data_IF_524851250109
#
_entry.id   IF_524851250109
#
_cell.length_a   1.000
_cell.length_b   1.000
_cell.length_c   1.000
_cell.angle_alpha   90.00
_cell.angle_beta   90.00
_cell.angle_gamma   90.00
#
_symmetry.space_group_name_H-M   'P 1'
#
loop_
_entity.id
_entity.type
_entity.pdbx_description
1 polymer ?
#
# COMPACT_ATOMS: atom_id res chain seq x y z
N UNK A 1 3.13 -2.66 -16.88
CA UNK A 1 3.00 -2.65 -15.42
C UNK A 1 1.70 -4.14 -15.43
N UNK A 2 0.76 -3.74 -15.20
CA UNK A 2 -0.44 -4.70 -15.24
C UNK A 2 -0.94 -5.49 -16.69
N UNK A 3 -0.35 -5.41 -17.42
CA UNK A 3 -0.08 -6.65 -18.39
C UNK A 3 1.02 -7.65 -17.91
N UNK A 4 2.02 -7.04 -17.07
CA UNK A 4 3.09 -8.25 -16.76
C UNK A 4 2.39 -8.85 -15.58
N UNK A 5 1.86 -8.34 -14.62
CA UNK A 5 1.16 -9.14 -13.06
C UNK A 5 0.06 -9.81 -13.88
N UNK A 6 -0.81 -9.26 -14.93
CA UNK A 6 -1.34 -10.37 -15.32
C UNK A 6 -0.74 -11.87 -16.16
N UNK A 7 0.13 -11.59 -16.22
CA UNK A 7 0.70 -12.85 -17.15
C UNK A 7 1.35 -13.79 -16.40
N UNK A 8 2.10 -12.86 -15.32
CA UNK A 8 3.13 -13.69 -14.39
C UNK A 8 2.23 -14.37 -13.09
N UNK A 9 1.17 -13.87 -12.91
CA UNK A 9 0.74 -14.04 -11.57
C UNK A 9 -0.73 -14.55 -12.08
N UNK A 10 -1.31 -14.44 -13.41
CA UNK A 10 -2.30 -15.25 -13.25
C UNK A 10 -3.67 -14.27 -12.51
N UNK A 11 -3.41 -12.87 -12.60
CA UNK A 11 -4.74 -12.22 -12.37
C UNK A 11 -5.54 -11.62 -13.25
N UNK A 12 -6.68 -11.60 -13.26
CA UNK A 12 -8.05 -11.43 -13.71
C UNK A 12 -8.46 -9.96 -13.84
N UNK A 13 -8.38 -9.33 -12.81
CA UNK A 13 -8.11 -7.54 -13.04
C UNK A 13 -7.22 -6.98 -11.77
N UNK A 14 -6.91 -5.76 -12.30
CA UNK A 14 -6.24 -4.71 -11.33
C UNK A 14 -6.18 -3.37 -11.71
N UNK A 15 -5.98 -2.65 -10.33
CA UNK A 15 -6.22 -1.29 -10.53
C UNK A 15 -4.80 -0.45 -9.91
N UNK A 16 -3.94 0.20 -10.23
CA UNK A 16 -3.59 1.09 -9.26
C UNK A 16 -4.30 2.18 -8.31
N UNK A 17 -3.92 2.01 -7.14
CA UNK A 17 -4.69 3.05 -6.28
C UNK A 17 -4.33 3.78 -5.21
N UNK A 18 -2.67 3.87 -5.68
CA UNK A 18 -1.88 5.21 -5.79
C UNK A 18 -0.57 4.89 -6.20
N UNK A 19 -0.01 6.45 -6.29
CA UNK A 19 0.93 6.41 -7.08
C UNK A 19 1.97 7.57 -6.57
N UNK A 20 3.43 7.52 -6.33
CA UNK A 20 4.55 8.15 -5.60
C UNK A 20 5.53 8.09 -6.40
N UNK A 21 5.22 9.22 -7.46
CA UNK A 21 6.74 9.76 -8.19
C UNK A 21 7.68 10.36 -7.33
N UNK A 22 8.88 10.29 -7.07
CA UNK A 22 9.72 10.53 -6.37
C UNK A 22 10.85 11.38 -7.80
N UNK A 23 10.48 12.14 -7.82
CA UNK A 23 11.49 13.26 -8.96
C UNK A 23 11.89 14.17 -8.12
N UNK A 24 12.41 14.61 -7.51
CA UNK A 24 12.97 15.53 -6.61
C UNK A 24 13.63 17.17 -7.02
N UNK A 25 13.87 16.76 -8.55
CA UNK A 25 14.97 17.55 -9.53
C UNK A 25 13.72 18.14 -9.54
N UNK A 26 12.27 18.07 -10.23
CA UNK A 26 11.23 18.39 -10.79
C UNK A 26 10.13 18.86 -10.37
N UNK A 27 9.92 18.85 -9.02
CA UNK A 27 8.88 19.67 -8.35
C UNK A 27 9.23 21.16 -8.05
N UNK A 28 8.65 22.02 -8.82
CA UNK A 28 8.31 23.46 -8.67
C UNK A 28 7.63 23.49 -7.17
N UNK A 29 8.09 23.22 -6.20
CA UNK A 29 7.70 23.45 -4.53
C UNK A 29 6.50 24.87 -4.86
N UNK A 30 6.69 25.92 -5.94
CA UNK A 30 5.68 26.94 -5.47
C UNK A 30 4.12 26.76 -6.26
N UNK A 31 4.58 25.13 -7.17
CA UNK A 31 3.00 24.83 -7.49
C UNK A 31 2.50 23.79 -7.05
N UNK A 32 2.90 23.55 -6.17
CA UNK A 32 2.66 22.49 -5.33
C UNK A 32 1.16 23.15 -4.42
N UNK A 33 -0.05 22.76 -4.70
CA UNK A 33 -1.19 22.49 -3.64
C UNK A 33 -0.68 21.67 -2.49
N UNK A 34 -0.55 22.20 -1.26
CA UNK A 34 0.01 21.88 -0.05
C UNK A 34 -0.92 21.11 0.60
N UNK A 35 -2.23 21.40 0.31
CA UNK A 35 -3.71 20.81 1.08
C UNK A 35 -4.09 19.74 0.09
N UNK A 36 -3.40 19.68 -1.05
CA UNK A 36 -3.93 18.32 -2.05
C UNK A 36 -2.65 18.47 -3.08
N UNK A 37 -1.74 17.93 -2.85
CA UNK A 37 -0.35 17.34 -3.54
C UNK A 37 -0.12 17.03 -5.23
N UNK A 38 -1.82 16.54 -5.36
CA UNK A 38 -2.30 15.92 -6.67
C UNK A 38 -3.30 16.60 -7.41
N UNK A 39 -4.00 17.44 -6.31
CA UNK A 39 -4.83 18.69 -7.76
C UNK A 39 -4.53 18.96 -9.05
N UNK A 40 -4.70 18.42 -9.83
CA UNK A 40 -4.36 18.50 -11.30
C UNK A 40 -3.78 17.41 -12.20
N UNK A 41 -3.25 16.21 -11.41
CA UNK A 41 -2.98 15.15 -11.83
C UNK A 41 -4.21 14.70 -12.87
N UNK A 42 -3.94 14.64 -14.10
CA UNK A 42 -4.92 14.05 -15.54
C UNK A 42 -4.33 12.66 -15.38
N UNK A 43 -5.27 11.69 -14.98
CA UNK A 43 -5.12 10.17 -15.05
C UNK A 43 -5.08 10.11 -16.57
N UNK A 44 -3.56 9.66 -17.27
CA UNK A 44 -2.57 9.31 -18.67
C UNK A 44 -3.49 7.75 -18.87
N UNK A 45 -3.71 6.94 -17.68
CA UNK A 45 -4.20 5.24 -18.36
C UNK A 45 -4.44 4.97 -19.28
N UNK A 46 -3.76 4.79 -19.94
CA UNK A 46 -4.17 4.48 -21.88
C UNK A 46 -4.15 2.92 -21.74
N UNK A 47 -3.61 1.76 -20.34
CA UNK A 47 -3.37 0.67 -20.26
C UNK A 47 -4.76 -0.14 -20.17
N UNK A 48 -5.68 0.61 -19.43
CA UNK A 48 -6.85 -0.16 -19.25
C UNK A 48 -8.12 -0.13 -20.39
N UNK A 49 -8.53 -1.35 -20.97
CA UNK A 49 -9.80 -1.01 -21.71
C UNK A 49 -11.30 -1.06 -20.81
N UNK A 50 -12.12 -0.39 -21.67
CA UNK A 50 -13.53 -0.37 -20.62
C UNK A 50 -13.77 -1.59 -20.34
N UNK A 51 -13.86 -2.94 -20.87
CA UNK A 51 -13.87 -4.28 -20.62
C UNK A 51 -13.50 -4.24 -18.91
N UNK A 52 -12.08 -4.18 -19.29
CA UNK A 52 -10.91 -4.52 -18.21
C UNK A 52 -11.68 -3.67 -16.94
N UNK A 53 -11.91 -2.35 -17.29
CA UNK A 53 -12.56 -1.57 -15.98
C UNK A 53 -13.64 -2.30 -15.49
N UNK A 54 -14.72 -2.00 -16.44
CA UNK A 54 -15.95 -3.10 -15.94
C UNK A 54 -15.87 -4.30 -15.43
N UNK A 55 -14.60 -5.44 -15.49
CA UNK A 55 -14.18 -6.31 -14.74
C UNK A 55 -13.81 -6.27 -13.46
N UNK A 56 -13.02 -5.16 -13.61
CA UNK A 56 -12.44 -4.97 -12.13
C UNK A 56 -13.36 -4.21 -11.30
N UNK A 57 -13.78 -3.36 -12.04
CA UNK A 57 -15.96 -2.56 -10.43
C UNK A 57 -16.59 -4.13 -10.22
N UNK A 58 -16.70 -4.94 -11.44
CA UNK A 58 -17.86 -6.29 -10.88
C UNK A 58 -17.03 -6.84 -9.76
N UNK A 59 -15.66 -7.28 -9.80
CA UNK A 59 -14.79 -8.20 -8.93
C UNK A 59 -14.92 -7.48 -7.46
N UNK A 60 -14.91 -5.93 -7.90
CA UNK A 60 -14.43 -5.18 -6.34
C UNK A 60 -15.61 -4.99 -5.99
N UNK A 61 -16.92 -5.03 -6.25
CA UNK A 61 -18.30 -5.36 -5.71
C UNK A 61 -18.88 -6.80 -5.42
N UNK A 62 -18.48 -7.67 -5.67
CA UNK A 62 -18.33 -9.19 -5.21
C UNK A 62 -17.19 -9.73 -3.87
N UNK A 63 -16.27 -8.70 -4.28
CA UNK A 63 -15.08 -8.65 -2.88
C UNK A 63 -16.18 -8.15 -1.79
N UNK A 64 -16.60 -6.59 -2.12
CA UNK A 64 -17.44 -5.65 -0.63
C UNK A 64 -18.57 -6.68 -0.20
N UNK A 65 -19.40 -7.40 -0.71
CA UNK A 65 -20.26 -7.81 -0.38
C UNK A 65 -20.11 -9.09 0.20
N UNK A 66 -18.93 -9.86 -0.48
CA UNK A 66 -18.45 -11.10 0.30
C UNK A 66 -18.07 -10.57 2.10
N UNK A 67 -16.84 -9.57 1.96
CA UNK A 67 -16.68 -9.36 3.25
C UNK A 67 -18.18 -8.77 4.23
N UNK A 68 -18.80 -7.58 3.63
CA UNK A 68 -19.87 -7.26 4.61
C UNK A 68 -20.75 -8.68 4.86
N UNK A 69 -20.55 -9.65 4.29
CA UNK A 69 -21.47 -10.87 4.61
C UNK A 69 -20.56 -11.69 5.70
N UNK A 70 -19.63 -12.04 5.53
CA UNK A 70 -18.99 -12.35 6.09
C UNK A 70 -18.20 -11.86 8.14
N UNK A 71 -18.48 -10.18 8.25
CA UNK A 71 -18.06 -9.37 9.03
C UNK A 71 -20.00 -9.62 9.41
N UNK A 72 -20.79 -9.98 8.83
CA UNK A 72 -22.56 -9.66 9.57
C UNK A 72 -22.36 -11.60 9.96
N UNK A 73 -21.89 -11.70 9.46
CA UNK A 73 -21.52 -13.67 10.44
C UNK A 73 -20.70 -13.56 11.34
N UNK A 74 -19.87 -12.83 11.27
CA UNK A 74 -19.31 -12.83 12.52
C UNK A 74 -19.93 -12.18 14.07
N UNK A 75 -20.98 -11.70 13.38
CA UNK A 75 -22.04 -10.84 14.71
C UNK A 75 -21.38 -9.77 14.66
N UNK A 76 -20.47 -9.21 13.68
CA UNK A 76 -19.61 -7.38 13.71
C UNK A 76 -20.73 -6.62 12.96
N UNK A 77 -21.49 -5.17 14.19
CA UNK A 77 -22.98 -4.73 13.40
C UNK A 77 -21.70 -3.42 12.83
N UNK A 78 -22.68 -3.01 11.84
CA UNK A 78 -21.63 -1.56 11.59
C UNK A 78 -21.34 -0.75 12.64
N UNK A 79 -19.75 0.14 12.39
CA UNK A 79 -19.04 0.90 13.20
C UNK A 79 -20.13 1.89 13.57
N UNK A 80 -20.01 2.13 15.09
CA UNK A 80 -21.24 2.88 15.24
C UNK A 80 -21.34 4.86 15.38
N UNK A 81 -20.38 4.99 14.22
CA UNK A 81 -20.69 5.91 13.18
C UNK A 81 -19.39 6.90 13.51
N UNK A 82 -18.81 6.62 14.87
CA UNK A 82 -17.64 7.48 15.35
C UNK A 82 -16.39 6.47 14.79
N UNK A 83 -15.60 7.20 13.35
CA UNK A 83 -14.93 6.83 12.33
C UNK A 83 -13.55 6.82 13.53
N UNK A 84 -13.32 7.37 14.79
CA UNK A 84 -12.25 7.50 15.91
C UNK A 84 -12.70 6.26 16.99
N UNK A 85 -13.30 6.19 17.77
CA UNK A 85 -13.67 5.24 18.89
C UNK A 85 -14.53 4.19 18.44
N UNK A 86 -15.43 4.37 17.15
CA UNK A 86 -16.74 3.41 17.25
C UNK A 86 -16.06 2.18 16.43
N UNK A 87 -14.90 1.51 16.28
CA UNK A 87 -14.52 0.60 15.85
C UNK A 87 -15.86 -0.55 15.45
N UNK A 88 -16.04 -1.19 14.98
CA UNK A 88 -17.22 -2.19 14.12
C UNK A 88 -16.88 -2.66 12.99
N UNK A 89 -17.89 -3.69 12.40
CA UNK A 89 -17.85 -4.30 11.05
C UNK A 89 -16.36 -4.22 10.37
N UNK A 90 -15.82 -3.49 9.77
CA UNK A 90 -14.08 -4.05 8.75
C UNK A 90 -12.49 -3.42 9.62
N UNK A 91 -13.22 -2.82 10.93
CA UNK A 91 -11.81 -2.50 11.85
C UNK A 91 -11.74 -3.26 12.73
N UNK A 92 -13.05 -4.35 13.34
CA UNK A 92 -12.90 -5.16 14.09
C UNK A 92 -12.74 -6.46 13.30
N UNK A 93 -13.17 -7.02 12.23
CA UNK A 93 -13.08 -7.67 11.66
C UNK A 93 -11.71 -8.63 10.95
N UNK A 94 -10.91 -9.91 11.52
CA UNK A 94 -9.91 -10.25 11.41
C UNK A 94 -9.67 -10.82 9.92
N UNK A 95 -10.92 -10.99 8.67
CA UNK A 95 -10.91 -11.72 7.92
C UNK A 95 -11.15 -13.37 7.93
N UNK A 96 -11.89 -13.39 8.94
CA UNK A 96 -12.28 -14.72 9.36
C UNK A 96 -13.42 -14.94 8.23
N UNK A 97 -14.17 -15.96 7.53
CA UNK A 97 -15.09 -16.58 6.72
C UNK A 97 -15.04 -15.44 5.89
N UNK A 98 -14.36 -14.90 4.71
CA UNK A 98 -14.09 -14.62 3.65
C UNK A 98 -14.16 -15.51 2.72
N UNK A 99 -15.42 -15.82 1.68
CA UNK A 99 -15.67 -16.79 0.77
C UNK A 99 -15.47 -16.10 -0.52
N UNK A 100 -14.89 -14.99 -0.21
CA UNK A 100 -15.31 -13.62 -2.38
C UNK A 100 -14.01 -14.42 -2.95
N UNK A 101 -14.28 -13.33 -4.50
CA UNK A 101 -12.98 -13.54 -5.22
C UNK A 101 -11.21 -13.12 -4.35
N UNK A 102 -10.48 -14.25 -4.42
CA UNK A 102 -8.70 -13.53 -4.08
C UNK A 102 -8.49 -12.36 -4.12
N UNK A 103 -8.06 -11.11 -3.78
CA UNK A 103 -7.61 -10.20 -3.71
C UNK A 103 -6.38 -10.08 -2.78
N UNK A 104 -5.75 -8.83 -3.31
CA UNK A 104 -4.18 -8.90 -2.34
C UNK A 104 -3.78 -7.05 -3.02
N UNK A 105 -2.92 -6.61 -2.06
CA UNK A 105 -3.18 -5.64 -2.55
C UNK A 105 -0.82 -5.31 -1.99
N UNK A 106 -0.37 -4.71 -3.40
CA UNK A 106 0.98 -4.17 -3.16
C UNK A 106 1.23 -3.28 -3.35
N UNK A 107 2.76 -2.61 -3.13
CA UNK A 107 3.30 -1.99 -3.95
C UNK A 107 4.24 -2.54 -4.03
N UNK A 108 4.35 -1.62 -5.57
CA UNK A 108 5.56 -2.48 -6.57
C UNK A 108 6.39 -1.40 -6.42
N UNK A 109 7.88 -0.97 -5.65
CA UNK A 109 8.47 0.15 -6.09
C UNK A 109 10.02 -0.13 -6.82
N UNK A 110 10.26 1.19 -7.94
CA UNK A 110 11.07 0.75 -8.83
C UNK A 110 11.56 1.95 -9.41
N UNK A 111 13.28 1.99 -8.83
CA UNK A 111 14.21 3.27 -9.44
C UNK A 111 14.18 3.34 -10.67
N UNK A 112 14.47 4.49 -11.31
CA UNK A 112 14.78 4.65 -12.48
C UNK A 112 15.82 4.65 -13.05
N UNK A 113 17.20 4.92 -12.22
CA UNK A 113 18.44 4.60 -12.48
C UNK A 113 19.36 4.00 -11.60
N UNK A 114 20.31 3.81 -11.17
CA UNK A 114 20.87 2.73 -10.47
C UNK A 114 21.36 3.75 -9.30
N UNK A 115 20.51 3.33 -8.51
CA UNK A 115 20.52 4.24 -6.46
C UNK A 115 21.75 4.14 -6.11
N UNK A 116 22.30 5.89 -5.95
CA UNK A 116 23.97 6.16 -5.28
C UNK A 116 23.24 6.76 -4.22
N UNK A 117 22.39 7.34 -4.35
CA UNK A 117 22.27 8.14 -2.63
C UNK A 117 20.36 7.94 -2.42
N UNK A 118 20.36 7.68 -1.34
CA UNK A 118 19.12 7.95 -0.30
C UNK A 118 18.58 6.44 -0.75
N UNK A 119 19.05 5.01 -0.67
CA UNK A 119 18.30 4.31 -1.09
C UNK A 119 17.15 3.40 -0.09
N UNK A 120 16.35 2.39 -0.89
CA UNK A 120 15.58 2.51 0.13
C UNK A 120 15.33 1.54 1.08
N UNK A 121 15.22 1.26 2.63
CA UNK A 121 15.46 0.59 3.07
C UNK A 121 14.26 -0.46 3.49
N UNK A 122 13.85 -1.65 3.84
CA UNK A 122 13.06 -2.50 4.40
C UNK A 122 13.37 -2.96 5.40
N UNK A 123 12.21 -2.85 6.47
CA UNK A 123 12.88 -3.18 7.88
C UNK A 123 12.38 -4.84 7.83
N UNK A 124 13.39 -5.48 8.07
CA UNK A 124 13.12 -6.87 8.36
C UNK A 124 13.31 -7.63 9.85
N UNK A 125 13.21 -7.02 10.63
CA UNK A 125 12.66 -6.95 12.43
C UNK A 125 10.87 -7.86 11.92
N UNK A 126 10.48 -8.92 12.48
CA UNK A 126 9.40 -9.35 13.04
C UNK A 126 8.42 -8.46 13.52
N UNK A 127 6.94 -8.31 12.86
CA UNK A 127 5.98 -7.65 13.17
C UNK A 127 5.88 -7.38 14.90
N UNK A 128 5.93 -8.76 15.08
CA UNK A 128 5.65 -9.06 16.94
C UNK A 128 6.41 -8.28 17.56
N UNK A 129 7.70 -7.94 17.08
CA UNK A 129 8.86 -7.59 17.86
C UNK A 129 9.05 -5.72 17.81
N UNK A 130 8.18 -5.62 16.72
CA UNK A 130 7.92 -3.86 16.55
C UNK A 130 7.18 -3.28 18.09
N UNK A 131 7.40 -1.92 18.43
CA UNK A 131 7.00 -1.00 18.97
C UNK A 131 5.48 0.11 17.80
N UNK A 132 4.96 0.12 17.63
CA UNK A 132 4.34 1.66 17.28
C UNK A 132 3.46 2.46 17.17
N UNK A 133 2.89 3.47 17.24
CA UNK A 133 2.19 4.81 17.41
C UNK A 133 1.35 4.32 16.43
N UNK A 134 -0.22 4.16 16.80
CA UNK A 134 -1.14 4.31 15.70
C UNK A 134 -1.83 6.29 15.51
N UNK A 135 -1.10 6.49 14.08
CA UNK A 135 -1.44 7.65 14.00
C UNK A 135 -3.02 7.93 13.61
N UNK A 136 -3.62 8.12 13.66
CA UNK A 136 -5.60 8.50 13.16
C UNK A 136 -5.47 9.34 12.26
N UNK A 137 -6.38 9.47 10.78
CA UNK A 137 -6.05 9.76 9.84
C UNK A 137 -7.55 10.06 9.37
N UNK A 138 -7.90 11.36 9.08
CA UNK A 138 -9.71 11.16 8.68
C UNK A 138 -9.52 12.05 7.16
N UNK A 139 -9.70 11.34 6.44
CA UNK A 139 -9.59 11.73 5.11
C UNK A 139 -11.32 12.13 4.64
N UNK A 140 -11.56 13.86 3.80
CA UNK A 140 -12.90 13.55 3.86
C UNK A 140 -12.79 14.69 2.08
N UNK A 141 -14.35 14.30 0.99
CA UNK A 141 -14.05 14.98 -0.02
C UNK A 141 -13.61 14.74 -0.85
N UNK A 142 -12.27 13.39 -1.02
CA UNK A 142 -11.53 12.66 -1.88
C UNK A 142 -11.89 12.13 -2.83
N UNK A 143 -12.34 12.86 -4.44
CA UNK A 143 -12.49 12.26 -5.85
C UNK A 143 -11.81 10.91 -5.67
N UNK A 144 -13.42 10.05 -6.02
CA UNK A 144 -13.02 8.56 -6.12
C UNK A 144 -12.98 7.95 -5.00
N UNK A 145 -13.26 8.16 -3.93
CA UNK A 145 -13.57 7.42 -2.63
C UNK A 145 -14.70 7.83 -1.86
N UNK A 146 -15.28 7.04 -0.35
CA UNK A 146 -16.78 7.70 0.02
C UNK A 146 -16.71 8.53 0.50
N UNK A 147 -17.80 9.35 0.75
CA UNK A 147 -17.61 11.28 1.49
C UNK A 147 -16.16 11.22 2.40
N UNK A 148 -16.96 10.44 3.49
CA UNK A 148 -15.25 10.26 4.57
C UNK A 148 -14.84 9.00 5.36
N UNK A 149 -13.44 8.84 4.91
CA UNK A 149 -12.81 7.39 5.48
C UNK A 149 -11.95 7.76 6.62
N UNK A 150 -11.33 6.72 7.56
CA UNK A 150 -10.41 6.90 8.48
C UNK A 150 -9.51 6.14 8.01
N UNK A 151 -7.96 6.49 8.38
CA UNK A 151 -7.20 5.61 8.27
C UNK A 151 -6.36 5.45 9.73
N UNK A 152 -6.02 4.37 9.74
CA UNK A 152 -5.20 4.02 11.22
C UNK A 152 -3.50 3.74 10.17
N UNK A 153 -2.36 4.81 10.51
CA UNK A 153 -0.87 4.52 10.23
C UNK A 153 -0.47 4.53 11.30
N UNK A 154 0.34 2.86 11.09
CA UNK A 154 1.31 2.27 12.28
C UNK A 154 2.54 3.55 11.65
N UNK A 155 3.07 3.93 12.81
CA UNK A 155 4.29 4.70 12.96
C UNK A 155 5.26 3.50 14.38
N UNK A 156 5.95 3.04 13.13
CA UNK A 156 6.87 2.01 13.93
C UNK A 156 8.20 3.07 14.91
N UNK A 157 8.13 3.32 16.25
CA UNK A 157 8.69 4.11 17.45
C UNK A 157 10.24 2.69 17.39
N UNK A 158 11.34 4.04 18.11
CA UNK A 158 12.07 3.03 18.61
C UNK A 158 12.41 2.41 19.14
N UNK A 159 13.61 0.91 19.13
CA UNK A 159 13.45 -0.49 19.61
C UNK A 159 13.69 0.03 21.16
N UNK A 160 13.15 -0.58 21.86
CA UNK A 160 13.70 -0.67 22.95
C UNK A 160 14.93 -0.94 23.85
N UNK A 161 15.18 -0.55 24.72
CA UNK A 161 16.38 -0.92 25.20
C UNK A 161 16.72 -1.96 25.02
N UNK A 162 18.15 -2.62 25.00
CA UNK A 162 18.85 -3.79 24.49
C UNK A 162 18.31 -3.94 22.68
N UNK A 163 17.33 -3.90 22.27
CA UNK A 163 16.68 -4.34 21.01
C UNK A 163 17.01 -3.12 20.18
N UNK A 164 17.69 -3.91 18.60
CA UNK A 164 17.76 -3.00 17.30
C UNK A 164 16.81 -3.68 16.07
N UNK A 165 16.67 -2.64 15.42
CA UNK A 165 15.46 -2.94 14.48
C UNK A 165 16.83 -3.28 12.77
N UNK A 166 16.22 -4.28 12.25
CA UNK A 166 16.90 -4.81 11.30
C UNK A 166 16.45 -4.19 10.24
N UNK A 167 17.22 -3.14 9.31
CA UNK A 167 16.96 -2.77 8.04
C UNK A 167 17.58 -3.43 6.75
N UNK A 168 17.61 -3.64 5.97
CA UNK A 168 17.68 -4.18 4.47
C UNK A 168 17.53 -3.22 3.52
N UNK A 169 18.56 -3.14 2.47
CA UNK A 169 18.18 -2.45 1.29
C UNK A 169 19.11 -2.93 -0.13
N UNK A 170 19.16 -3.39 -1.34
CA UNK A 170 19.55 -2.90 -2.13
C UNK A 170 20.71 -2.31 -2.33
N UNK A 171 21.97 -2.40 -2.34
CA UNK A 171 22.87 -1.61 -2.48
C UNK A 171 22.85 -1.28 -4.32
N UNK A 172 23.19 -0.24 -4.42
CA UNK A 172 23.33 -0.03 -6.01
C UNK A 172 22.21 -0.75 -6.69
N UNK A 173 21.42 -0.20 -6.06
CA UNK A 173 19.96 -1.09 -6.85
C UNK A 173 19.65 -0.50 -8.31
N UNK A 174 19.61 -1.64 -9.10
CA UNK A 174 19.05 -1.39 -10.27
C UNK A 174 17.58 -0.83 -10.80
N UNK A 175 17.52 -0.65 -12.03
CA UNK A 175 15.99 -0.37 -12.42
C UNK A 175 15.25 -1.69 -12.83
N UNK A 176 16.11 -2.90 -12.80
CA UNK A 176 15.90 -4.30 -12.68
C UNK A 176 15.27 -4.89 -11.84
N UNK A 177 15.80 -4.41 -10.25
CA UNK A 177 15.70 -4.89 -9.30
C UNK A 177 14.38 -4.05 -8.83
N UNK A 178 13.30 -5.01 -8.63
CA UNK A 178 12.02 -4.31 -8.14
C UNK A 178 11.72 -5.00 -6.95
N UNK A 179 11.31 -4.26 -5.99
CA UNK A 179 10.31 -4.29 -4.60
C UNK A 179 8.90 -4.33 -4.89
N UNK A 180 8.41 -6.08 -4.66
CA UNK A 180 7.39 -6.00 -3.94
C UNK A 180 7.07 -6.07 -2.95
N UNK A 181 6.48 -4.94 -2.38
CA UNK A 181 5.87 -4.99 -0.73
C UNK A 181 4.64 -5.34 -1.06
N UNK A 182 4.38 -7.00 -0.27
CA UNK A 182 3.07 -7.39 0.24
C UNK A 182 1.95 -6.49 1.33
N UNK A 183 1.33 -5.75 0.82
CA UNK A 183 0.55 -5.37 2.64
C UNK A 183 -1.04 -6.52 2.68
N UNK A 184 -1.37 -7.23 1.98
CA UNK A 184 -2.65 -7.28 2.07
C UNK A 184 -2.55 -8.91 1.03
N UNK A 185 -3.48 -10.12 1.58
CA UNK A 185 -3.87 -11.68 0.36
C UNK A 185 -5.04 -12.39 1.12
N UNK A 186 -5.98 -12.05 0.93
CA UNK A 186 -6.98 -12.51 1.42
C UNK A 186 -6.67 -14.15 1.48
N UNK A 187 -5.94 -14.59 0.49
CA UNK A 187 -6.01 -16.36 1.10
C UNK A 187 -4.78 -16.74 1.68
N UNK A 188 -3.38 -16.00 1.74
CA UNK A 188 -3.17 -16.10 3.05
C UNK A 188 -3.35 -15.87 4.52
N UNK A 189 -4.49 -14.81 4.12
CA UNK A 189 -4.84 -14.73 5.77
C UNK A 189 -5.95 -16.00 5.92
N UNK A 190 -6.82 -16.73 5.12
CA UNK A 190 -7.81 -17.58 4.66
C UNK A 190 -6.75 -18.81 5.11
N UNK A 191 -5.28 -19.16 5.01
CA UNK A 191 -4.89 -20.02 5.10
C UNK A 191 -4.38 -19.91 6.71
N UNK A 192 -4.22 -18.70 7.31
CA UNK A 192 -3.69 -18.65 8.51
C UNK A 192 -2.32 -19.03 8.26
N UNK A 193 -1.49 -18.83 7.26
CA UNK A 193 -0.13 -19.44 6.64
C UNK A 193 1.20 -17.89 7.69
N UNK A 194 0.74 -16.94 8.13
CA UNK A 194 1.48 -16.09 8.29
C UNK A 194 2.06 -15.22 7.33
N UNK A 195 1.84 -15.53 5.98
CA UNK A 195 2.60 -15.08 5.35
C UNK A 195 1.76 -13.37 5.06
N UNK A 196 0.69 -12.93 5.48
CA UNK A 196 0.03 -11.50 5.84
C UNK A 196 1.03 -10.98 6.59
N UNK A 197 1.35 -10.05 6.88
CA UNK A 197 1.72 -8.89 7.61
C UNK A 197 1.08 -7.87 8.06
N UNK A 198 1.24 -6.68 8.77
CA UNK A 198 -0.52 -5.77 9.08
C UNK A 198 0.84 -4.56 8.49
N UNK A 199 2.20 -4.92 8.23
CA UNK A 199 2.97 -3.87 8.04
C UNK A 199 4.38 -4.30 7.09
N UNK A 200 4.96 -3.35 6.20
CA UNK A 200 6.23 -3.64 5.97
C UNK A 200 6.85 -2.25 6.16
N UNK A 201 7.31 -1.72 6.85
CA UNK A 201 8.18 -0.03 7.10
C UNK A 201 9.00 -0.21 6.11
N UNK A 202 8.94 0.87 5.08
CA UNK A 202 10.25 1.11 4.41
C UNK A 202 10.53 2.76 4.67
N UNK A 203 12.19 3.11 4.69
CA UNK A 203 11.97 4.44 4.39
C UNK A 203 13.20 4.34 3.42
N UNK A 204 13.75 5.69 2.86
CA UNK A 204 14.62 5.93 2.72
C UNK A 204 16.05 6.59 3.94
N UNK A 205 16.82 6.41 4.06
CA UNK A 205 18.21 6.63 4.47
C UNK A 205 19.02 7.40 3.84
N UNK A 206 20.01 8.18 4.65
CA UNK A 206 21.52 8.64 4.05
C UNK A 206 22.85 7.56 4.43
N UNK A 207 23.56 7.77 2.97
CA UNK A 207 24.69 6.85 3.30
C UNK A 207 25.97 7.81 3.27
N UNK A 208 26.63 8.06 4.28
CA UNK A 208 27.92 8.82 4.58
C UNK A 208 28.70 8.82 3.41
N UNK A 209 29.10 9.82 2.54
CA UNK A 209 29.77 9.90 1.39
C UNK A 209 29.50 10.10 0.14
N UNK A 210 28.21 9.81 -0.04
CA UNK A 210 27.13 9.80 -0.71
C UNK A 210 26.26 11.13 -1.28
N UNK A 211 26.34 11.83 -0.47
CA UNK A 211 25.88 13.71 -0.21
C UNK A 211 25.70 13.97 -1.75
N UNK A 212 27.13 13.96 -2.47
CA UNK A 212 27.24 14.80 -3.57
C UNK A 212 26.68 13.83 -4.86
N UNK A 213 26.50 12.82 -4.72
CA UNK A 213 26.07 11.64 -5.47
C UNK A 213 24.55 12.29 -6.04
N UNK A 214 23.87 11.72 -7.47
CA UNK A 214 22.56 11.98 -7.83
C UNK A 214 21.79 11.49 -6.53
N UNK A 215 21.06 12.32 -6.79
CA UNK A 215 19.09 12.05 -5.71
C UNK A 215 18.70 10.66 -6.66
N UNK A 216 18.07 9.84 -5.31
CA UNK A 216 17.88 8.50 -6.71
C UNK A 216 16.59 9.21 -7.09
N UNK A 217 15.82 9.09 -8.06
CA UNK A 217 14.56 8.42 -8.61
C UNK A 217 14.00 7.41 -9.14
N UNK A 218 12.64 7.36 -8.37
CA UNK A 218 11.96 6.05 -7.94
C UNK A 218 10.27 6.40 -8.09
N UNK A 219 9.82 5.74 -7.98
CA UNK A 219 8.32 5.29 -8.81
C UNK A 219 7.72 4.40 -7.51
N UNK A 220 7.04 4.68 -6.77
CA UNK A 220 6.05 3.71 -6.29
C UNK A 220 4.22 3.60 -6.97
N UNK A 221 4.28 2.08 -6.92
CA UNK A 221 3.04 2.01 -7.58
C UNK A 221 2.46 1.09 -6.78
N UNK A 222 1.24 1.56 -6.12
CA UNK A 222 0.37 0.44 -4.98
C UNK A 222 -1.03 0.12 -5.70
N UNK A 223 -0.94 -1.53 -5.97
CA UNK A 223 -1.75 -1.87 -6.75
C UNK A 223 -2.69 -2.50 -5.98
N UNK A 224 -3.74 -2.70 -6.45
CA UNK A 224 -4.94 -4.00 -6.49
C UNK A 224 -5.06 -5.08 -7.25
N UNK A 225 -5.03 -5.94 -6.46
CA UNK A 225 -5.00 -7.08 -7.70
C UNK A 225 -6.26 -8.27 -7.15
N UNK A 226 -6.97 -8.99 -8.18
CA UNK A 226 -8.04 -9.86 -8.25
C UNK A 226 -7.53 -10.94 -8.87
N UNK A 227 -7.99 -12.06 -8.82
CA UNK A 227 -7.67 -13.53 -9.02
C UNK A 227 -8.81 -14.08 -9.35
#
# INVERSE_FOLDING_TARGET
>A
MISLLKEQLGIRAAAVVNHTLRDVAAINLDEVDWKNPRAGEKSRDSSQTPEERALFFRLKDEIIASEDAAIERAGLGPGNGDMVTGKGGHWDWDGTGYDGPRYGIFSIWRPWETVKRDPLALMATPESDLQFAILPRTYKDRKGHVKEYYSENPLVRVPKEGQVHEWWYLSEQSPEEVYAIKFYDSEGLRRGDGSVRMMCPHSAFTIEGTEDAPARRSSELRIWCIW
#
